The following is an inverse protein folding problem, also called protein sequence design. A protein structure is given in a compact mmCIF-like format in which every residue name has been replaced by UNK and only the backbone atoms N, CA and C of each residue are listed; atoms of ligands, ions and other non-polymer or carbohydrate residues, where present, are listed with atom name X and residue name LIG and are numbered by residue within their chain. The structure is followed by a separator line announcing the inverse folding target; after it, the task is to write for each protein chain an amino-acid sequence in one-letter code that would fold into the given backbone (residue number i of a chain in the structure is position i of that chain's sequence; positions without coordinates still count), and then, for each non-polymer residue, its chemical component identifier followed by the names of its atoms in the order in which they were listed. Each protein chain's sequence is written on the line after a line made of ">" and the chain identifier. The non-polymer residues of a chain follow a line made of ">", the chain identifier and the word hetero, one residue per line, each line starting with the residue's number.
data_IF_711161757292
#
_entry.id   IF_711161757292
#
_cell.length_a   1.000
_cell.length_b   1.000
_cell.length_c   1.000
_cell.angle_alpha   90.00
_cell.angle_beta   90.00
_cell.angle_gamma   90.00
#
_symmetry.space_group_name_H-M   'P 1'
#
loop_
_entity.id
_entity.type
_entity.pdbx_description
1 polymer ?
#
# COMPACT_ATOMS: atom_id res chain seq x y z
N UNK A 1 -28.82 7.68 39.31
CA UNK A 1 -29.34 7.31 38.10
C UNK A 1 -27.88 5.97 37.53
N UNK A 2 -28.56 4.86 37.32
CA UNK A 2 -27.61 4.03 36.47
C UNK A 2 -26.84 4.71 35.95
N UNK A 3 -25.40 3.90 35.92
CA UNK A 3 -24.24 4.40 35.03
C UNK A 3 -23.99 4.48 33.96
N UNK A 4 -24.95 3.46 33.02
CA UNK A 4 -25.23 3.28 32.17
C UNK A 4 -26.17 4.58 30.78
N UNK A 5 -26.99 4.71 31.80
CA UNK A 5 -27.96 6.25 31.45
C UNK A 5 -26.92 7.29 31.28
N UNK A 6 -26.37 7.37 32.27
CA UNK A 6 -25.36 8.64 32.61
C UNK A 6 -24.57 8.72 31.48
N UNK A 7 -23.57 7.66 30.58
CA UNK A 7 -23.11 7.57 29.98
C UNK A 7 -24.02 7.56 28.21
N UNK A 8 -24.75 7.43 28.48
CA UNK A 8 -25.81 7.57 27.19
C UNK A 8 -26.41 8.80 26.78
N UNK A 9 -26.12 9.82 27.95
CA UNK A 9 -26.73 10.94 27.92
C UNK A 9 -25.41 12.26 27.30
N UNK A 10 -24.41 11.74 28.25
CA UNK A 10 -23.22 12.40 27.70
C UNK A 10 -22.52 12.12 26.04
N UNK A 11 -22.73 10.98 25.61
CA UNK A 11 -22.64 10.80 24.47
C UNK A 11 -23.82 11.32 23.59
N UNK A 12 -24.67 11.44 23.59
CA UNK A 12 -25.25 11.84 23.04
C UNK A 12 -25.36 13.46 22.57
N UNK A 13 -25.15 14.03 24.13
CA UNK A 13 -24.73 15.56 23.94
C UNK A 13 -23.60 16.04 23.12
N UNK A 14 -22.38 14.61 22.99
CA UNK A 14 -21.24 14.94 22.97
C UNK A 14 -21.76 15.12 21.05
N UNK A 15 -22.49 14.17 20.51
CA UNK A 15 -22.74 14.10 18.95
C UNK A 15 -23.28 15.10 18.79
N UNK A 16 -24.35 15.95 19.13
CA UNK A 16 -25.31 16.60 19.22
C UNK A 16 -24.32 18.04 19.12
N UNK A 17 -23.54 18.29 19.79
CA UNK A 17 -22.79 19.49 20.17
C UNK A 17 -21.68 19.35 18.95
N UNK A 18 -20.78 18.37 18.56
CA UNK A 18 -20.18 18.11 17.34
C UNK A 18 -21.20 18.37 15.57
N UNK A 19 -22.37 17.77 15.68
CA UNK A 19 -22.77 18.37 14.15
C UNK A 19 -23.39 19.91 14.76
N UNK A 20 -23.57 20.55 15.47
CA UNK A 20 -23.76 22.13 15.81
C UNK A 20 -22.82 22.54 15.22
N UNK A 21 -21.27 22.28 15.66
CA UNK A 21 -20.49 23.14 15.30
C UNK A 21 -19.81 23.13 13.71
N UNK A 22 -20.14 21.76 12.85
CA UNK A 22 -20.55 21.66 11.44
C UNK A 22 -21.39 22.49 10.79
N UNK A 23 -22.13 22.37 11.23
CA UNK A 23 -23.65 23.63 10.63
C UNK A 23 -22.56 24.68 11.15
N UNK A 24 -22.52 25.31 12.29
CA UNK A 24 -21.90 26.93 12.82
C UNK A 24 -20.72 27.32 11.99
N UNK A 25 -19.84 26.37 11.29
CA UNK A 25 -18.30 26.86 10.35
C UNK A 25 -17.89 27.43 9.06
N UNK A 26 -19.28 27.84 8.89
CA UNK A 26 -19.64 27.95 7.32
C UNK A 26 -19.82 29.75 7.50
N UNK A 27 -19.70 30.98 7.68
CA UNK A 27 -19.13 31.97 7.76
C UNK A 27 -18.26 32.82 8.36
N UNK A 28 -17.23 32.81 8.15
CA UNK A 28 -16.11 34.18 8.31
C UNK A 28 -15.04 33.71 6.79
N UNK A 29 -15.62 34.65 5.79
CA UNK A 29 -15.22 35.17 4.48
C UNK A 29 -15.27 36.75 5.21
N UNK A 30 -13.92 37.29 5.60
CA UNK A 30 -13.25 38.75 5.49
C UNK A 30 -12.36 39.06 4.49
N UNK A 31 -11.48 39.62 3.74
CA UNK A 31 -10.55 39.87 2.81
C UNK A 31 -9.89 41.37 3.23
N UNK A 32 -8.79 41.73 2.69
CA UNK A 32 -8.14 42.57 2.74
C UNK A 32 -6.76 42.07 3.33
N UNK A 33 -5.59 42.45 2.55
CA UNK A 33 -5.07 43.54 1.31
C UNK A 33 -3.97 43.05 0.45
N UNK A 34 -3.85 43.52 -0.76
CA UNK A 34 -2.65 43.12 -1.52
C UNK A 34 -1.54 44.29 -1.75
N UNK A 35 -0.62 43.97 -2.27
CA UNK A 35 0.64 45.08 -2.53
C UNK A 35 1.27 44.17 -3.74
N UNK A 36 1.11 45.42 -4.93
CA UNK A 36 1.95 44.83 -5.77
C UNK A 36 3.59 45.05 -6.49
N UNK A 37 3.78 44.36 -7.02
CA UNK A 37 4.99 45.09 -7.64
C UNK A 37 5.73 44.00 -9.05
N UNK A 38 5.28 43.91 -10.28
CA UNK A 38 6.35 43.96 -11.43
C UNK A 38 7.48 43.16 -11.51
N UNK A 39 6.69 42.29 -12.49
CA UNK A 39 7.62 41.59 -13.91
C UNK A 39 8.45 41.45 -14.31
N UNK A 40 9.12 40.58 -15.74
CA UNK A 40 8.77 40.35 -17.05
C UNK A 40 8.31 39.23 -17.26
N UNK A 41 7.37 38.82 -17.98
CA UNK A 41 7.32 38.34 -19.60
C UNK A 41 8.32 37.83 -20.28
N UNK A 42 8.29 36.16 -20.59
CA UNK A 42 8.24 35.80 -21.85
C UNK A 42 7.56 34.21 -22.17
N UNK A 43 6.36 34.53 -23.26
CA UNK A 43 6.66 34.31 -24.64
C UNK A 43 7.39 33.27 -24.96
N UNK A 44 6.55 32.39 -25.40
CA UNK A 44 6.76 31.01 -26.12
C UNK A 44 5.40 30.36 -26.33
N UNK A 45 4.64 30.62 -27.01
CA UNK A 45 3.85 29.92 -28.77
C UNK A 45 3.73 28.83 -28.69
N UNK A 46 1.90 28.76 -28.34
CA UNK A 46 1.67 27.08 -28.48
C UNK A 46 1.93 26.89 -30.08
N UNK A 47 1.97 25.56 -30.64
CA UNK A 47 1.91 25.05 -32.06
C UNK A 47 0.27 23.92 -31.94
N UNK A 48 -0.23 24.60 -32.50
CA UNK A 48 -1.30 23.64 -33.09
C UNK A 48 -1.00 22.61 -33.68
N UNK A 49 -2.09 21.33 -33.13
CA UNK A 49 -2.35 20.18 -34.18
C UNK A 49 -3.55 19.44 -34.63
N UNK A 50 -4.11 19.56 -35.51
CA UNK A 50 -5.46 18.91 -35.70
C UNK A 50 -5.77 17.82 -35.77
N UNK A 51 -6.36 17.15 -35.56
CA UNK A 51 -7.29 16.01 -36.15
C UNK A 51 -6.85 15.31 -36.95
N UNK A 52 -7.24 13.27 -36.17
CA UNK A 52 -8.21 12.90 -37.24
C UNK A 52 -8.85 11.39 -36.38
N UNK A 53 -10.22 11.36 -36.65
CA UNK A 53 -10.97 10.55 -36.15
C UNK A 53 -11.23 9.79 -37.48
N UNK A 54 -10.76 8.66 -37.83
CA UNK A 54 -11.71 7.14 -37.75
C UNK A 54 -12.62 5.74 -37.46
N UNK A 55 -13.03 6.14 -36.90
CA UNK A 55 -13.74 5.10 -36.60
C UNK A 55 -14.38 3.72 -38.01
N UNK A 56 -13.86 2.84 -37.57
CA UNK A 56 -14.35 1.42 -38.69
C UNK A 56 -14.56 0.03 -37.70
N UNK A 57 -16.03 -0.21 -36.80
CA UNK A 57 -16.10 -1.66 -36.95
C UNK A 57 -16.89 -2.27 -38.24
N UNK A 58 -17.86 -3.26 -38.60
CA UNK A 58 -17.73 -4.65 -37.33
C UNK A 58 -17.18 -5.65 -37.99
N UNK A 59 -17.38 -6.67 -37.27
CA UNK A 59 -18.02 -8.33 -37.66
C UNK A 59 -17.42 -9.51 -37.99
N UNK A 60 -17.48 -10.64 -37.22
CA UNK A 60 -16.92 -11.99 -37.89
C UNK A 60 -17.05 -13.30 -36.70
N UNK A 61 -17.81 -13.53 -36.02
CA UNK A 61 -18.94 -14.59 -36.15
C UNK A 61 -17.76 -15.79 -35.90
N UNK A 62 -18.09 -16.86 -35.16
CA UNK A 62 -19.06 -17.16 -34.33
C UNK A 62 -18.52 -18.41 -33.22
N UNK A 63 -19.00 -18.75 -32.40
CA UNK A 63 -19.15 -20.09 -31.78
C UNK A 63 -18.27 -21.03 -31.43
N UNK A 64 -17.50 -21.44 -30.43
CA UNK A 64 -18.48 -22.30 -29.30
C UNK A 64 -16.67 -22.89 -28.32
N UNK A 65 -17.16 -22.65 -26.94
CA UNK A 65 -18.10 -23.36 -26.03
C UNK A 65 -18.17 -23.11 -24.66
N UNK A 66 -19.52 -22.95 -24.09
CA UNK A 66 -19.25 -23.07 -23.10
C UNK A 66 -19.39 -24.11 -22.26
N UNK A 67 -17.98 -24.52 -22.02
CA UNK A 67 -17.31 -25.47 -20.79
C UNK A 67 -17.94 -24.88 -19.55
N UNK A 68 -19.20 -25.30 -19.27
CA UNK A 68 -19.64 -25.06 -17.97
C UNK A 68 -18.42 -26.48 -16.92
N UNK A 69 -17.11 -25.73 -16.98
CA UNK A 69 -16.14 -26.06 -15.66
C UNK A 69 -16.99 -25.51 -14.35
N UNK A 70 -17.29 -26.33 -13.61
CA UNK A 70 -17.96 -26.10 -12.34
C UNK A 70 -16.26 -25.79 -12.23
N UNK A 71 -15.88 -24.32 -12.11
CA UNK A 71 -14.74 -23.27 -11.31
C UNK A 71 -14.84 -24.06 -9.54
N UNK A 72 -14.01 -25.21 -9.73
CA UNK A 72 -13.29 -25.12 -8.60
C UNK A 72 -12.37 -23.90 -8.67
N UNK A 73 -13.05 -22.93 -7.66
CA UNK A 73 -12.27 -21.43 -8.15
C UNK A 73 -10.82 -21.39 -7.20
N UNK A 74 -9.61 -21.88 -8.09
CA UNK A 74 -8.27 -22.06 -7.22
C UNK A 74 -8.47 -21.20 -6.39
N UNK A 75 -8.16 -20.98 -5.32
CA UNK A 75 -7.71 -19.85 -4.41
C UNK A 75 -6.37 -18.87 -4.74
N UNK A 76 -6.22 -18.10 -5.74
CA UNK A 76 -5.26 -17.47 -5.75
C UNK A 76 -4.59 -16.71 -4.54
N UNK A 77 -3.88 -17.37 -4.03
CA UNK A 77 -2.73 -17.77 -2.74
C UNK A 77 -1.50 -17.08 -3.30
N UNK A 78 -1.17 -16.16 -3.07
CA UNK A 78 0.22 -15.08 -2.62
C UNK A 78 0.87 -14.57 -1.85
N UNK A 79 1.89 -14.82 -1.57
CA UNK A 79 2.45 -13.86 -0.53
C UNK A 79 3.43 -12.85 -0.92
N UNK A 80 3.14 -11.63 -0.84
CA UNK A 80 3.91 -10.41 -0.92
C UNK A 80 4.80 -10.12 -0.03
N UNK A 81 5.88 -9.69 0.07
CA UNK A 81 7.36 -9.70 0.89
C UNK A 81 7.63 -8.08 0.48
N UNK A 82 7.19 -6.96 1.25
CA UNK A 82 7.49 -6.03 1.01
C UNK A 82 8.57 -5.45 2.36
N UNK A 83 9.61 -4.78 1.73
CA UNK A 83 10.46 -3.84 2.48
C UNK A 83 9.68 -2.20 2.18
N UNK A 84 9.61 -1.54 3.50
CA UNK A 84 9.15 -0.55 3.38
C UNK A 84 10.07 0.19 3.60
N UNK A 85 10.25 1.58 2.86
CA UNK A 85 11.23 2.90 3.42
C UNK A 85 10.71 4.47 3.27
N UNK A 86 11.38 5.03 4.34
CA UNK A 86 11.22 6.65 3.60
C UNK A 86 12.17 7.00 2.52
N UNK A 87 12.18 8.43 2.19
CA UNK A 87 13.31 9.14 1.30
C UNK A 87 14.55 8.59 1.56
N UNK A 88 14.86 9.65 2.97
CA UNK A 88 16.46 9.41 3.58
C UNK A 88 16.32 8.04 3.81
N UNK A 89 17.74 7.46 3.04
CA UNK A 89 18.15 5.78 3.61
C UNK A 89 19.84 6.02 4.11
N UNK A 90 20.01 5.42 4.75
CA UNK A 90 21.00 5.01 5.22
C UNK A 90 21.99 3.78 4.90
N UNK A 91 23.36 3.90 5.14
CA UNK A 91 23.60 2.61 4.71
C UNK A 91 23.63 1.40 5.60
N UNK A 92 22.55 1.32 6.58
CA UNK A 92 21.82 0.16 7.24
C UNK A 92 20.54 0.06 6.24
N UNK A 93 19.71 1.31 6.40
CA UNK A 93 18.63 0.36 5.17
C UNK A 93 18.59 -0.29 3.94
N UNK A 94 20.10 0.28 3.69
CA UNK A 94 20.25 -0.83 2.20
C UNK A 94 20.87 -2.11 2.58
N UNK A 95 21.34 -2.35 3.91
CA UNK A 95 21.67 -3.43 4.51
C UNK A 95 20.49 -4.33 4.23
N UNK A 96 19.51 -3.86 5.79
CA UNK A 96 18.25 -4.86 5.98
C UNK A 96 17.20 -5.01 4.45
N UNK A 97 17.48 -4.45 3.40
CA UNK A 97 16.45 -4.55 1.97
C UNK A 97 17.34 -5.60 1.52
N UNK A 98 18.92 -5.78 1.16
CA UNK A 98 19.67 -6.63 0.62
C UNK A 98 19.56 -7.66 0.90
N UNK A 99 19.81 -8.10 2.06
CA UNK A 99 19.84 -8.86 2.77
C UNK A 99 18.62 -9.20 3.12
N UNK A 100 17.07 -8.88 2.74
CA UNK A 100 15.69 -9.47 2.72
C UNK A 100 15.68 -10.18 1.56
N UNK A 101 16.29 -9.20 0.38
CA UNK A 101 16.14 -9.86 -1.11
C UNK A 101 16.88 -11.26 -1.49
N UNK A 102 18.40 -11.10 -0.64
CA UNK A 102 19.35 -12.29 -0.66
C UNK A 102 18.66 -13.60 -0.19
N UNK A 103 18.56 -13.49 1.13
CA UNK A 103 17.21 -14.77 1.56
C UNK A 103 16.20 -15.04 0.51
N UNK A 104 15.78 -14.24 0.36
CA UNK A 104 14.44 -14.52 -1.21
C UNK A 104 14.78 -15.01 -2.29
N UNK A 105 16.15 -14.39 -2.94
CA UNK A 105 16.65 -15.08 -3.78
C UNK A 105 17.28 -16.55 -4.17
N UNK A 106 17.76 -16.74 -2.41
CA UNK A 106 18.46 -17.78 -2.05
C UNK A 106 17.65 -19.10 -2.36
N UNK A 107 16.67 -19.10 -1.67
CA UNK A 107 15.74 -20.14 -0.23
C UNK A 107 14.28 -20.08 -1.55
N UNK A 108 13.95 -19.02 -2.12
CA UNK A 108 12.99 -19.21 -2.81
C UNK A 108 12.50 -18.67 -4.14
N UNK A 109 13.74 -18.99 -4.86
CA UNK A 109 14.03 -18.53 -6.52
C UNK A 109 12.74 -19.00 -7.27
N UNK A 110 12.45 -20.43 -7.26
CA UNK A 110 11.18 -20.91 -7.79
C UNK A 110 9.98 -20.14 -7.61
N UNK A 111 9.47 -19.84 -6.10
CA UNK A 111 8.57 -19.26 -5.57
C UNK A 111 8.22 -17.73 -6.28
N UNK A 112 9.15 -17.05 -6.13
CA UNK A 112 9.51 -15.59 -6.95
C UNK A 112 8.87 -15.82 -8.37
N UNK A 113 9.65 -17.07 -9.27
CA UNK A 113 9.87 -16.96 -10.58
C UNK A 113 8.25 -17.71 -10.71
N UNK A 114 7.66 -18.73 -10.11
CA UNK A 114 6.36 -18.54 -10.06
C UNK A 114 5.03 -17.30 -9.72
N UNK A 115 5.65 -16.52 -9.22
CA UNK A 115 4.71 -15.61 -8.36
C UNK A 115 4.03 -16.16 -7.39
N UNK A 116 4.31 -16.72 -6.38
CA UNK A 116 3.82 -17.80 -5.34
C UNK A 116 4.00 -16.23 -4.21
N UNK A 117 5.49 -16.17 -4.38
CA UNK A 117 6.29 -14.96 -3.55
C UNK A 117 6.24 -13.41 -4.57
N UNK A 118 6.45 -12.48 -4.19
CA UNK A 118 6.35 -11.32 -4.45
C UNK A 118 7.05 -10.37 -4.05
N UNK A 119 8.48 -10.12 -4.11
CA UNK A 119 9.19 -8.75 -3.76
C UNK A 119 8.61 -7.49 -4.11
N UNK A 120 8.03 -6.44 -3.11
CA UNK A 120 8.31 -5.12 -3.01
C UNK A 120 8.89 -3.83 -2.59
N UNK A 121 9.68 -3.22 -3.05
CA UNK A 121 10.39 -1.76 -2.08
C UNK A 121 9.90 -0.56 -2.58
N UNK A 122 9.08 -0.38 -1.10
CA UNK A 122 7.56 0.39 -0.92
C UNK A 122 7.99 1.92 -0.47
N UNK A 123 8.39 3.25 -1.03
CA UNK A 123 8.73 4.57 -0.53
C UNK A 123 7.62 4.86 0.35
N UNK A 124 7.21 4.66 1.83
CA UNK A 124 5.83 4.88 2.34
C UNK A 124 5.54 6.82 2.06
N UNK A 125 6.61 7.51 1.87
CA UNK A 125 6.23 9.16 1.85
C UNK A 125 6.13 9.69 0.17
N UNK A 126 5.77 8.39 -0.32
CA UNK A 126 5.00 8.74 -1.90
C UNK A 126 3.59 8.53 -1.37
N UNK A 127 2.66 10.23 -1.91
CA UNK A 127 1.09 9.91 -1.55
C UNK A 127 -0.18 9.08 -1.89
N UNK A 128 1.04 7.50 -2.50
CA UNK A 128 -0.06 6.60 -3.21
C UNK A 128 0.66 5.26 -2.35
N UNK A 129 1.58 5.53 -1.24
CA UNK A 129 1.98 4.40 -0.58
C UNK A 129 1.68 4.93 1.42
N UNK A 130 1.36 6.08 1.13
CA UNK A 130 1.42 6.80 2.72
C UNK A 130 0.11 5.65 3.65
N UNK A 131 -0.76 5.30 2.77
CA UNK A 131 -1.76 4.64 3.35
C UNK A 131 -0.93 2.83 4.33
N UNK A 132 0.12 2.56 3.77
CA UNK A 132 0.57 1.33 4.73
C UNK A 132 1.56 1.76 5.41
N UNK A 133 1.30 3.08 6.21
CA UNK A 133 2.21 3.93 7.66
C UNK A 133 1.01 3.25 8.52
N UNK A 134 -0.27 3.16 8.17
CA UNK A 134 -1.62 3.02 9.06
C UNK A 134 -1.92 1.63 8.58
N UNK A 135 -2.25 1.08 8.08
CA UNK A 135 -2.45 -0.30 7.37
C UNK A 135 -1.48 -1.17 8.72
N UNK A 136 0.12 -1.43 7.99
CA UNK A 136 1.04 -2.08 8.88
C UNK A 136 1.32 -1.31 10.21
N UNK A 137 0.89 -0.26 10.81
CA UNK A 137 1.35 0.36 11.85
C UNK A 137 2.47 0.96 11.52
N UNK A 138 3.17 0.97 10.76
CA UNK A 138 4.85 1.29 10.33
C UNK A 138 5.44 2.76 10.99
N UNK A 139 6.35 2.13 12.02
CA UNK A 139 7.46 3.11 12.95
C UNK A 139 8.38 3.47 12.43
N UNK A 140 8.81 2.69 11.33
CA UNK A 140 10.13 2.74 10.85
C UNK A 140 10.23 1.92 9.69
N UNK A 141 11.65 1.54 9.20
CA UNK A 141 12.08 0.48 8.25
C UNK A 141 11.32 -0.71 8.35
N UNK A 142 10.89 -1.31 7.45
CA UNK A 142 10.00 -3.32 7.96
C UNK A 142 10.14 -3.98 6.59
N UNK A 143 10.34 -4.87 7.26
CA UNK A 143 9.52 -6.27 6.39
C UNK A 143 8.73 -6.72 7.07
N UNK A 144 7.46 -6.64 5.71
CA UNK A 144 6.54 -7.13 6.16
C UNK A 144 6.07 -8.07 5.44
N UNK A 145 5.89 -9.64 5.70
CA UNK A 145 4.93 -10.69 5.23
C UNK A 145 3.75 -10.39 5.10
N UNK A 146 3.11 -10.30 3.96
CA UNK A 146 1.65 -10.30 3.22
C UNK A 146 1.01 -11.61 2.82
N UNK A 147 0.20 -12.17 3.63
CA UNK A 147 -0.72 -13.37 2.74
C UNK A 147 -1.78 -12.49 1.69
N UNK A 148 -2.09 -13.10 1.07
CA UNK A 148 -3.03 -12.42 -0.24
C UNK A 148 -4.02 -13.61 -0.64
N UNK A 149 -5.00 -13.29 -0.79
CA UNK A 149 -6.14 -14.51 -1.30
C UNK A 149 -7.05 -13.63 -2.17
N UNK A 150 -6.97 -14.38 -3.95
CA UNK A 150 -7.53 -13.44 -4.37
C UNK A 150 -7.20 -12.07 -4.52
N UNK A 151 -5.94 -11.87 -4.65
CA UNK A 151 -5.89 -10.44 -4.58
C UNK A 151 -6.26 -9.47 -2.82
N UNK A 152 -6.68 -10.18 -2.18
CA UNK A 152 -7.16 -9.60 -0.59
C UNK A 152 -6.57 -10.04 0.09
N UNK A 153 -5.48 -9.07 1.14
CA UNK A 153 -4.68 -9.69 2.23
C UNK A 153 -5.74 -10.29 3.62
N UNK A 154 -5.45 -11.46 3.64
CA UNK A 154 -5.67 -11.91 4.55
C UNK A 154 -5.07 -12.14 6.25
N UNK A 155 -3.89 -11.84 6.39
CA UNK A 155 -3.00 -11.82 7.33
C UNK A 155 -1.67 -11.57 6.76
N UNK A 156 -0.90 -10.87 7.48
CA UNK A 156 0.18 -10.53 7.91
C UNK A 156 1.30 -10.52 9.17
N UNK A 157 2.50 -10.60 9.17
CA UNK A 157 3.47 -10.01 9.95
C UNK A 157 4.47 -9.05 9.99
N UNK A 158 5.03 -8.00 10.79
CA UNK A 158 6.18 -7.16 10.64
C UNK A 158 7.32 -8.11 11.41
N UNK A 159 8.50 -8.32 10.49
CA UNK A 159 9.36 -8.89 11.15
C UNK A 159 10.35 -7.82 11.78
N UNK A 160 9.84 -8.15 12.97
CA UNK A 160 10.30 -6.90 14.18
C UNK A 160 11.92 -7.21 14.24
N UNK A 161 12.35 -8.24 14.18
CA UNK A 161 13.79 -8.43 14.67
C UNK A 161 14.77 -8.23 13.72
N UNK A 162 14.36 -7.77 12.45
CA UNK A 162 15.46 -7.10 11.23
C UNK A 162 16.35 -6.46 11.87
N UNK A 163 15.79 -5.02 12.50
CA UNK A 163 17.12 -4.21 13.31
C UNK A 163 18.11 -4.89 14.39
N UNK A 164 17.65 -5.98 14.91
CA UNK A 164 18.52 -6.54 16.28
C UNK A 164 19.67 -7.62 14.99
N UNK A 165 19.00 -7.97 14.11
CA UNK A 165 19.80 -8.84 13.35
C UNK A 165 20.88 -8.75 12.37
N UNK A 166 20.29 -7.36 11.67
CA UNK A 166 21.17 -6.77 10.63
C UNK A 166 22.45 -6.25 10.71
N UNK A 167 23.20 -6.82 12.00
CA UNK A 167 24.71 -7.09 12.31
C UNK A 167 25.31 -7.87 12.02
N UNK A 168 24.88 -9.00 12.14
CA UNK A 168 24.88 -10.45 11.98
C UNK A 168 23.97 -11.40 10.64
N UNK A 169 24.84 -10.94 9.44
CA UNK A 169 24.29 -11.10 8.14
C UNK A 169 23.39 -13.07 7.65
N UNK A 170 24.16 -13.71 8.90
CA UNK A 170 23.94 -15.15 8.51
C UNK A 170 22.20 -15.35 9.42
N UNK A 171 22.26 -14.75 10.60
CA UNK A 171 21.03 -14.96 11.29
C UNK A 171 20.07 -13.80 11.08
N UNK A 172 20.28 -13.17 9.71
CA UNK A 172 18.95 -12.36 9.63
C UNK A 172 18.74 -13.07 7.84
N UNK A 173 19.64 -13.96 7.09
CA UNK A 173 18.64 -14.63 6.33
C UNK A 173 18.07 -15.51 6.89
N UNK A 174 18.87 -16.11 7.80
CA UNK A 174 17.60 -17.43 8.68
C UNK A 174 16.51 -16.96 8.92
N UNK A 175 15.95 -15.76 9.48
CA UNK A 175 15.24 -15.55 10.23
C UNK A 175 14.38 -14.82 8.72
N UNK A 176 14.47 -14.32 8.34
CA UNK A 176 13.42 -14.19 6.78
C UNK A 176 13.12 -15.54 6.35
N UNK A 177 14.18 -16.22 5.94
CA UNK A 177 13.79 -17.50 5.52
C UNK A 177 12.70 -17.84 6.45
N UNK A 178 12.62 -18.85 7.47
CA UNK A 178 11.98 -19.57 8.29
C UNK A 178 10.35 -18.67 8.67
N UNK A 179 10.65 -16.85 8.70
CA UNK A 179 9.23 -16.77 8.73
C UNK A 179 8.75 -16.47 7.45
N UNK A 180 9.12 -16.63 5.93
CA UNK A 180 8.55 -16.93 4.84
C UNK A 180 8.03 -18.66 4.96
N UNK A 181 9.13 -19.16 5.07
CA UNK A 181 8.37 -21.11 5.26
C UNK A 181 7.31 -21.09 6.12
N UNK A 182 7.15 -20.26 7.09
CA UNK A 182 6.15 -20.32 8.38
C UNK A 182 4.71 -20.08 7.57
N UNK A 183 5.00 -18.44 6.69
CA UNK A 183 3.88 -18.22 6.47
C UNK A 183 3.50 -19.21 4.83
N UNK A 184 4.34 -20.03 4.36
CA UNK A 184 3.89 -20.74 3.63
C UNK A 184 3.19 -21.85 3.79
N UNK A 185 3.49 -22.44 4.70
CA UNK A 185 3.34 -23.99 5.56
C UNK A 185 2.38 -23.89 6.26
N UNK A 186 1.63 -22.54 6.77
CA UNK A 186 0.49 -22.37 7.37
C UNK A 186 -1.01 -21.52 6.87
N UNK A 187 -0.56 -21.46 5.37
CA UNK A 187 -1.53 -21.09 4.47
C UNK A 187 -1.82 -22.26 3.39
N UNK A 188 -1.24 -23.51 3.46
CA UNK A 188 -1.95 -24.58 2.66
C UNK A 188 -3.59 -25.21 3.52
#
# INVERSE_FOLDING_TARGET
>A
MKPKRILAVVLLVFVVASLAYMVGKEQKSDSISGEDVNHPTSAVKNHDVTVDTAEVTPQGNQSSSTNKQEANAQRDTQLVVYYFHGDMRCPTCHRLETYAKEALDTHFADKLASKDIVWKVVNVNKPENRHFIQDYRLVTRSVIISETVNGREIRWKNLERIWQLVKDKESYLNYIRDSVSTFLEEGK
#
